data_IF_325419326699
#
_entry.id   IF_325419326699
#
_cell.length_a   1.000
_cell.length_b   1.000
_cell.length_c   1.000
_cell.angle_alpha   90.00
_cell.angle_beta   90.00
_cell.angle_gamma   90.00
#
_symmetry.space_group_name_H-M   'P 1'
#
loop_
_entity.id
_entity.type
_entity.pdbx_description
1 polymer ?
#
# COMPACT_ATOMS: atom_id res chain seq x y z
N UNK A 1 25.06 22.62 25.10
CA UNK A 1 24.59 22.26 23.62
C UNK A 1 24.02 20.63 24.04
N UNK A 2 22.76 20.55 23.74
CA UNK A 2 22.22 19.19 23.86
C UNK A 2 21.12 19.69 23.11
N UNK A 3 20.74 18.89 21.37
CA UNK A 3 19.78 19.03 20.80
C UNK A 3 19.26 17.48 21.11
N UNK A 4 18.11 17.35 22.31
CA UNK A 4 17.14 16.52 21.92
C UNK A 4 15.93 16.40 21.02
N UNK A 5 16.72 15.67 20.13
CA UNK A 5 15.44 15.17 19.27
C UNK A 5 14.57 14.05 20.00
N UNK A 6 13.49 14.63 20.75
CA UNK A 6 12.24 14.43 20.89
C UNK A 6 11.40 13.96 19.47
N UNK A 7 12.54 12.91 18.98
CA UNK A 7 11.50 11.68 18.13
C UNK A 7 11.39 10.58 19.20
N UNK A 8 9.77 10.67 18.63
CA UNK A 8 9.39 9.52 20.10
C UNK A 8 9.12 8.56 19.62
N UNK A 9 9.61 8.06 18.50
CA UNK A 9 9.52 6.64 18.10
C UNK A 9 10.61 5.62 18.30
N UNK A 10 10.44 5.48 19.66
CA UNK A 10 11.29 4.18 20.34
C UNK A 10 10.86 2.96 19.60
N UNK A 11 11.62 2.27 18.17
CA UNK A 11 11.64 1.38 17.68
C UNK A 11 12.53 0.17 18.29
N UNK A 12 12.07 -0.14 19.06
CA UNK A 12 12.67 -0.74 19.94
C UNK A 12 12.50 -2.24 19.23
N UNK A 13 13.32 -3.22 18.40
CA UNK A 13 12.48 -4.31 18.24
C UNK A 13 12.77 -5.49 18.77
N UNK A 14 13.05 -5.29 19.80
CA UNK A 14 13.33 -6.52 20.92
C UNK A 14 11.76 -6.34 21.98
N UNK A 15 11.12 -5.43 21.83
CA UNK A 15 9.94 -5.26 22.61
C UNK A 15 8.54 -6.14 22.35
N UNK A 16 8.19 -7.16 23.15
CA UNK A 16 7.25 -7.91 22.34
C UNK A 16 5.78 -7.68 22.37
N UNK A 17 5.77 -6.35 22.33
CA UNK A 17 4.37 -5.15 22.41
C UNK A 17 4.69 -4.43 20.85
N UNK A 18 3.50 -5.06 20.42
CA UNK A 18 2.87 -3.99 19.05
C UNK A 18 1.77 -3.02 19.16
N UNK A 19 2.18 -1.95 18.40
CA UNK A 19 1.07 -0.85 18.96
C UNK A 19 -0.30 -0.81 17.53
N UNK A 20 -1.12 -1.26 17.82
CA UNK A 20 -2.86 -1.69 17.01
C UNK A 20 -3.36 -0.06 17.54
N UNK A 21 -4.01 0.37 16.40
CA UNK A 21 -4.87 1.96 15.85
C UNK A 21 -6.49 1.71 15.75
N UNK A 22 -7.14 2.55 15.59
CA UNK A 22 -8.32 2.81 14.81
C UNK A 22 -9.31 1.87 15.99
N UNK A 23 -9.24 1.26 17.09
CA UNK A 23 -10.10 0.56 17.79
C UNK A 23 -10.76 -0.48 17.51
N UNK A 24 -11.87 -0.91 18.35
CA UNK A 24 -12.30 -2.48 18.02
C UNK A 24 -13.86 -2.55 18.03
N UNK A 25 -14.84 -3.14 17.76
CA UNK A 25 -16.10 -3.18 17.31
C UNK A 25 -16.41 -2.87 19.07
N UNK A 26 -16.05 -3.34 19.75
CA UNK A 26 -16.30 -3.76 21.41
C UNK A 26 -15.81 -2.57 22.20
N UNK A 27 -15.34 -1.54 21.56
CA UNK A 27 -14.13 -0.28 22.22
C UNK A 27 -15.27 0.71 22.05
N UNK A 28 -15.43 1.15 23.49
CA UNK A 28 -15.83 2.88 23.78
C UNK A 28 -15.33 3.80 22.85
N UNK A 29 -16.13 4.67 22.51
CA UNK A 29 -15.83 6.13 21.83
C UNK A 29 -14.65 6.99 22.01
N UNK A 30 -14.19 7.06 22.59
CA UNK A 30 -12.86 7.27 23.14
C UNK A 30 -11.98 6.97 22.78
N UNK A 31 -11.72 5.60 22.88
CA UNK A 31 -10.79 4.86 21.91
C UNK A 31 -10.60 4.80 20.44
N UNK A 32 -11.66 5.54 19.41
CA UNK A 32 -11.55 5.39 18.12
C UNK A 32 -11.03 6.69 17.78
N UNK A 33 -10.24 7.72 18.67
CA UNK A 33 -10.10 8.81 18.24
C UNK A 33 -8.54 8.72 17.75
N UNK A 34 -7.94 9.54 16.67
CA UNK A 34 -6.80 9.00 15.49
C UNK A 34 -5.38 9.45 16.46
N UNK A 35 -5.43 9.66 17.54
CA UNK A 35 -4.25 9.90 18.60
C UNK A 35 -4.67 8.98 19.87
N UNK A 36 -5.50 8.02 20.04
CA UNK A 36 -5.22 6.80 20.88
C UNK A 36 -4.78 5.89 20.00
N UNK A 37 -3.71 5.49 21.23
CA UNK A 37 -2.71 4.09 20.53
C UNK A 37 -3.22 3.21 21.67
N UNK A 38 -3.19 2.19 21.21
CA UNK A 38 -3.40 0.74 22.03
C UNK A 38 -2.18 0.04 21.77
N UNK A 39 -2.06 -1.15 23.00
CA UNK A 39 -0.75 -1.84 22.47
C UNK A 39 -1.49 -3.50 23.30
N UNK A 40 -0.34 -4.17 21.93
CA UNK A 40 -0.95 -5.71 22.19
C UNK A 40 0.76 -6.63 22.26
N UNK A 41 0.45 -7.71 22.84
CA UNK A 41 1.46 -8.67 22.79
C UNK A 41 1.62 -9.13 20.99
N UNK A 42 2.55 -9.55 20.90
CA UNK A 42 2.80 -10.27 19.27
C UNK A 42 2.20 -11.60 19.34
N UNK A 43 2.36 -12.67 20.48
CA UNK A 43 2.15 -13.91 19.94
C UNK A 43 0.73 -14.17 20.82
N UNK A 44 -0.04 -13.12 21.03
CA UNK A 44 -1.82 -12.99 21.49
C UNK A 44 -2.66 -12.92 20.15
N UNK A 45 -3.74 -13.74 20.33
CA UNK A 45 -4.46 -13.32 19.05
C UNK A 45 -5.56 -12.99 19.82
N UNK A 46 -6.18 -12.06 19.36
CA UNK A 46 -7.61 -11.46 19.93
C UNK A 46 -8.33 -11.13 18.25
N UNK A 47 -9.59 -11.27 18.51
CA UNK A 47 -11.06 -11.97 17.97
C UNK A 47 -11.47 -10.30 17.24
N UNK A 48 -11.05 -9.16 18.02
CA UNK A 48 -11.25 -8.08 17.75
C UNK A 48 -9.83 -6.88 16.98
N UNK A 49 -8.68 -7.83 16.85
CA UNK A 49 -7.35 -7.52 16.23
C UNK A 49 -7.31 -8.24 14.85
N UNK A 50 -6.98 -7.21 13.86
CA UNK A 50 -6.73 -7.52 12.81
C UNK A 50 -5.88 -6.78 11.70
N UNK A 51 -5.69 -6.77 10.75
CA UNK A 51 -4.72 -6.23 9.93
C UNK A 51 -5.49 -5.21 8.17
N UNK A 52 -4.58 -4.05 7.93
CA UNK A 52 -4.65 -3.37 6.74
C UNK A 52 -3.48 -3.46 5.69
N UNK A 53 -3.85 -4.09 4.44
CA UNK A 53 -2.21 -4.07 3.45
C UNK A 53 -2.08 -2.74 3.11
N UNK A 54 -1.14 -2.39 3.13
CA UNK A 54 -0.10 -1.12 2.33
C UNK A 54 0.75 -1.93 1.58
N UNK A 55 0.63 -0.92 0.35
CA UNK A 55 1.48 -1.13 -0.69
C UNK A 55 1.94 -0.04 -1.08
N UNK A 56 4.12 0.26 -1.69
CA UNK A 56 4.40 0.96 -1.50
C UNK A 56 4.11 0.94 -3.26
N UNK A 57 3.73 2.06 -3.74
CA UNK A 57 3.09 2.72 -4.85
C UNK A 57 4.73 3.19 -5.73
N UNK A 58 5.65 1.96 -6.44
CA UNK A 58 6.63 1.89 -6.88
C UNK A 58 6.08 2.96 -8.50
N UNK A 59 6.16 4.49 -8.60
CA UNK A 59 5.40 5.02 -9.65
C UNK A 59 5.43 4.00 -10.71
N UNK A 60 4.53 4.36 -11.89
CA UNK A 60 4.28 4.01 -13.49
C UNK A 60 5.46 5.03 -13.63
N UNK A 61 6.60 4.80 -14.20
CA UNK A 61 7.36 5.78 -15.29
C UNK A 61 6.51 5.74 -16.18
N UNK A 62 5.70 6.63 -16.25
CA UNK A 62 4.81 7.30 -17.39
C UNK A 62 6.32 8.45 -17.18
N UNK A 63 7.22 8.27 -18.22
CA UNK A 63 8.56 9.25 -18.91
C UNK A 63 7.50 10.11 -19.24
N UNK A 64 7.43 11.53 -18.38
CA UNK A 64 6.53 12.44 -18.84
C UNK A 64 7.14 13.24 -20.53
N UNK A 65 8.29 13.02 -20.38
CA UNK A 65 9.00 13.18 -21.65
C UNK A 65 8.87 12.31 -23.22
N UNK A 66 7.97 10.85 -22.29
CA UNK A 66 7.87 10.17 -23.73
C UNK A 66 6.90 10.47 -24.25
N UNK A 67 6.89 10.98 -25.82
CA UNK A 67 5.83 10.91 -26.42
C UNK A 67 4.64 9.45 -26.90
N UNK A 68 4.05 9.85 -26.74
CA UNK A 68 2.33 8.63 -26.58
C UNK A 68 2.96 8.15 -27.73
N UNK A 69 3.67 7.40 -28.59
CA UNK A 69 3.66 7.07 -30.00
C UNK A 69 2.01 6.77 -31.09
N UNK A 70 1.20 6.80 -30.33
CA UNK A 70 0.12 7.11 -30.66
C UNK A 70 -0.42 8.52 -30.78
N UNK A 71 0.09 9.71 -30.49
CA UNK A 71 -0.57 10.30 -30.14
C UNK A 71 -0.83 11.62 -31.68
N UNK A 72 0.06 11.17 -32.77
CA UNK A 72 -0.59 11.46 -33.72
C UNK A 72 -1.17 10.54 -34.82
N UNK A 73 -0.91 9.33 -34.44
CA UNK A 73 -1.85 8.26 -35.29
C UNK A 73 -3.31 8.38 -35.46
N UNK A 74 -3.89 8.24 -36.43
CA UNK A 74 -4.86 8.31 -37.25
C UNK A 74 -6.08 7.21 -36.45
N UNK A 75 -7.49 7.68 -35.71
CA UNK A 75 -8.28 6.77 -35.01
C UNK A 75 -8.14 5.34 -35.28
N UNK A 76 -8.48 4.77 -36.53
CA UNK A 76 -8.45 3.15 -37.35
C UNK A 76 -6.83 3.07 -37.22
N UNK A 77 -5.61 3.66 -36.50
CA UNK A 77 -4.53 3.09 -36.96
C UNK A 77 -4.10 2.72 -34.90
N UNK A 78 -5.08 3.32 -34.45
CA UNK A 78 -4.90 3.51 -32.87
C UNK A 78 -5.72 2.48 -32.70
N UNK A 79 -6.69 2.24 -33.03
CA UNK A 79 -7.62 0.89 -32.65
C UNK A 79 -7.14 -0.58 -33.11
N UNK A 80 -6.56 -0.34 -34.58
CA UNK A 80 -5.67 -1.95 -34.66
C UNK A 80 -4.19 -2.34 -33.82
N UNK A 81 -3.69 -1.05 -33.72
CA UNK A 81 -2.39 -1.38 -32.35
C UNK A 81 -3.15 -1.70 -31.07
N UNK A 82 -4.31 -1.20 -30.87
CA UNK A 82 -4.74 -1.90 -29.14
C UNK A 82 -5.43 -3.05 -29.31
N UNK A 83 -6.10 -3.52 -30.49
CA UNK A 83 -6.76 -4.84 -30.92
C UNK A 83 -5.43 -5.70 -30.72
N UNK A 84 -4.55 -5.58 -31.69
CA UNK A 84 -3.02 -6.27 -31.98
C UNK A 84 -2.71 -6.88 -30.52
N UNK A 85 -2.71 -5.96 -29.31
CA UNK A 85 -1.70 -6.26 -27.97
C UNK A 85 -2.80 -7.59 -27.11
N UNK A 86 -3.96 -7.42 -27.60
CA UNK A 86 -4.74 -8.94 -27.02
C UNK A 86 -4.78 -10.03 -28.00
N UNK A 87 -4.18 -10.77 -28.31
CA UNK A 87 -4.10 -11.54 -29.07
C UNK A 87 -2.67 -12.65 -28.10
N UNK A 88 -3.36 -13.01 -26.89
CA UNK A 88 -2.49 -14.08 -26.18
C UNK A 88 -1.70 -15.32 -26.93
N UNK A 89 -0.56 -15.38 -27.20
CA UNK A 89 0.01 -16.56 -28.04
C UNK A 89 -0.22 -17.84 -27.36
N UNK A 90 -1.27 -18.50 -27.65
CA UNK A 90 -1.72 -20.31 -27.10
C UNK A 90 -0.29 -20.99 -27.71
N UNK A 91 0.27 -20.95 -26.67
CA UNK A 91 1.57 -21.81 -26.88
C UNK A 91 1.37 -23.01 -26.98
N UNK A 92 1.62 -23.64 -27.91
CA UNK A 92 1.60 -25.17 -28.09
C UNK A 92 2.45 -26.01 -27.36
N UNK A 93 1.80 -26.83 -26.25
CA UNK A 93 1.99 -27.50 -25.55
C UNK A 93 2.48 -28.57 -26.93
N UNK A 94 3.92 -29.31 -26.10
CA UNK A 94 4.33 -30.50 -26.52
C UNK A 94 3.78 -31.43 -25.17
#
# INVERSE_FOLDING_TARGET
>A
MYSNNHNPIYIDNKSDIKVVRGGSWKDVSYFLQIGARDWQRKDSCYSYVGFRCVASFLGTEVNANTPNPNKDLPFKTKWKNFKGKFKREKKKSL
#
